data_IF_529214981128
#
_entry.id   IF_529214981128
#
_cell.length_a   1.000
_cell.length_b   1.000
_cell.length_c   1.000
_cell.angle_alpha   90.00
_cell.angle_beta   90.00
_cell.angle_gamma   90.00
#
_symmetry.space_group_name_H-M   'P 1'
#
loop_
_entity.id
_entity.type
_entity.pdbx_description
1 polymer ?
#
# COMPACT_ATOMS: atom_id res chain seq x y z
N UNK A 1 -3.97 -49.98 -9.52
CA UNK A 1 -4.33 -48.91 -8.29
C UNK A 1 -3.19 -48.15 -8.17
N UNK A 2 -3.42 -46.93 -8.38
CA UNK A 2 -2.21 -46.18 -8.42
C UNK A 2 -2.40 -45.67 -7.13
N UNK A 3 -1.54 -45.73 -5.88
CA UNK A 3 -1.89 -45.07 -4.70
C UNK A 3 -1.59 -43.90 -4.49
N UNK A 4 -3.00 -42.60 -4.87
CA UNK A 4 -3.04 -41.70 -4.19
C UNK A 4 -1.92 -41.24 -3.34
N UNK A 5 -1.08 -40.30 -3.08
CA UNK A 5 -0.33 -39.79 -2.06
C UNK A 5 -1.07 -38.98 -1.38
N UNK A 6 -1.41 -39.17 0.02
CA UNK A 6 -1.93 -38.92 0.70
C UNK A 6 -2.28 -36.75 0.60
N UNK A 7 -3.05 -36.33 0.68
CA UNK A 7 -2.98 -34.97 0.52
C UNK A 7 -2.57 -34.63 1.75
N UNK A 8 -1.32 -33.66 1.41
CA UNK A 8 -0.53 -33.38 2.89
C UNK A 8 -1.56 -32.42 3.57
N UNK A 9 -1.92 -31.85 4.73
CA UNK A 9 -2.75 -31.74 5.67
C UNK A 9 -2.55 -29.91 5.22
N UNK A 10 -3.46 -29.43 4.61
CA UNK A 10 -3.36 -27.97 4.71
C UNK A 10 -3.44 -27.19 6.40
N UNK A 11 -2.23 -26.38 6.28
CA UNK A 11 -1.97 -25.93 7.49
C UNK A 11 -2.55 -24.62 7.85
N UNK A 12 -3.52 -24.12 8.76
CA UNK A 12 -3.94 -23.03 8.87
C UNK A 12 -3.71 -22.48 10.54
N UNK A 13 -4.46 -21.16 10.26
CA UNK A 13 -4.14 -20.08 11.61
C UNK A 13 -4.97 -18.93 11.91
N UNK A 14 -5.32 -18.99 12.71
CA UNK A 14 -6.55 -18.14 13.05
C UNK A 14 -6.01 -16.92 14.21
N UNK A 15 -6.22 -15.67 13.04
CA UNK A 15 -6.03 -14.38 13.58
C UNK A 15 -7.56 -13.64 13.30
N UNK A 16 -7.66 -12.36 13.63
CA UNK A 16 -9.23 -11.68 13.77
C UNK A 16 -8.65 -10.89 12.57
N UNK A 17 -7.47 -10.14 12.03
CA UNK A 17 -7.08 -9.39 10.91
C UNK A 17 -6.07 -9.75 9.94
N UNK A 18 -6.10 -10.32 8.99
CA UNK A 18 -5.01 -10.71 8.18
C UNK A 18 -5.04 -9.61 7.11
N UNK A 19 -3.78 -8.73 7.34
CA UNK A 19 -3.12 -7.87 6.72
C UNK A 19 -2.05 -8.23 5.47
N UNK A 20 -2.49 -7.77 3.79
CA UNK A 20 -1.73 -8.75 3.23
C UNK A 20 -1.08 -7.52 2.48
N UNK A 21 0.76 -7.60 2.12
CA UNK A 21 1.45 -6.77 2.10
C UNK A 21 2.22 -6.05 2.80
N UNK A 22 3.05 -5.72 3.22
CA UNK A 22 4.19 -5.04 4.35
C UNK A 22 4.74 -3.66 3.47
N UNK A 23 3.68 -2.66 2.21
CA UNK A 23 4.09 -1.29 1.95
C UNK A 23 3.55 -0.53 3.37
N UNK A 24 3.72 0.50 2.61
CA UNK A 24 3.05 1.69 3.94
C UNK A 24 1.55 1.49 4.18
N UNK A 25 0.86 1.02 3.64
CA UNK A 25 -0.95 1.00 4.10
C UNK A 25 -0.81 0.14 4.46
N UNK A 26 -0.08 -1.25 4.32
CA UNK A 26 -0.20 -2.60 4.88
C UNK A 26 0.66 -2.45 6.48
N UNK A 27 1.44 -1.64 6.52
CA UNK A 27 1.69 -1.04 7.94
C UNK A 27 0.63 -0.54 8.83
N UNK A 28 0.51 0.58 8.08
CA UNK A 28 -0.33 1.32 8.86
C UNK A 28 -1.83 0.69 9.31
N UNK A 29 -2.36 0.00 8.50
CA UNK A 29 -3.44 -1.21 8.66
C UNK A 29 -3.54 -2.11 9.67
N UNK A 30 -2.03 -2.21 9.90
CA UNK A 30 -1.99 -3.83 10.88
C UNK A 30 -1.26 -3.36 11.93
N UNK A 31 -0.83 -1.90 12.27
CA UNK A 31 -0.69 -1.08 13.31
C UNK A 31 -2.34 -0.70 14.22
N UNK A 32 -2.82 0.00 13.17
CA UNK A 32 -4.05 0.48 13.71
C UNK A 32 -4.81 -0.62 14.35
N UNK A 33 -5.52 -1.38 13.10
CA UNK A 33 -5.93 -2.69 13.66
C UNK A 33 -5.67 -3.42 15.05
N UNK A 34 -4.42 -3.63 15.72
CA UNK A 34 -3.58 -3.65 16.37
C UNK A 34 -4.04 -3.12 17.81
N UNK A 35 -3.36 -1.64 17.51
CA UNK A 35 -4.07 -0.75 18.15
C UNK A 35 -5.58 -0.94 18.73
N UNK A 36 -6.55 -1.18 18.08
CA UNK A 36 -7.65 -1.11 18.04
C UNK A 36 -7.87 -2.21 18.96
N UNK A 37 -6.98 -3.37 19.47
CA UNK A 37 -7.15 -4.71 20.33
C UNK A 37 -7.70 -5.91 19.52
N UNK A 38 -7.26 -5.85 17.84
CA UNK A 38 -7.41 -7.34 17.40
C UNK A 38 -6.06 -8.41 17.04
N UNK A 39 -6.19 -9.24 16.97
CA UNK A 39 -4.99 -10.26 16.92
C UNK A 39 -5.08 -10.34 15.44
N UNK A 40 -3.68 -9.44 15.33
CA UNK A 40 -3.61 -9.13 13.64
C UNK A 40 -2.27 -9.67 13.01
N UNK A 41 -2.31 -10.26 11.88
CA UNK A 41 -1.09 -10.48 11.04
C UNK A 41 -0.76 -9.61 9.98
N UNK A 42 0.56 -9.40 9.80
CA UNK A 42 0.87 -9.06 8.46
C UNK A 42 1.65 -10.07 7.19
N UNK A 43 1.39 -9.93 6.24
CA UNK A 43 1.80 -10.84 5.88
C UNK A 43 2.94 -10.34 4.48
N UNK A 44 3.75 -10.64 4.44
CA UNK A 44 4.36 -10.20 2.84
C UNK A 44 5.48 -11.40 1.92
N UNK A 45 5.08 -11.48 0.80
CA UNK A 45 5.92 -12.15 0.36
C UNK A 45 7.25 -12.30 0.09
N UNK A 46 7.98 -10.94 0.27
CA UNK A 46 9.08 -10.80 0.04
C UNK A 46 9.73 -11.29 1.52
N UNK A 47 11.02 -11.18 1.58
CA UNK A 47 11.79 -11.36 3.11
C UNK A 47 12.24 -10.38 3.84
N UNK A 48 11.48 -9.19 3.34
CA UNK A 48 11.62 -8.28 4.31
C UNK A 48 10.60 -7.18 3.73
N UNK A 49 10.55 -6.15 4.22
CA UNK A 49 9.36 -5.04 3.90
C UNK A 49 8.98 -4.27 2.43
N UNK A 50 8.62 -4.41 1.42
CA UNK A 50 9.15 -3.57 0.04
C UNK A 50 8.11 -3.03 -0.45
N UNK A 51 7.62 -2.53 -1.40
CA UNK A 51 6.60 -2.18 -2.12
C UNK A 51 7.40 -0.66 -3.22
N UNK A 52 6.47 -0.10 -3.94
CA UNK A 52 6.58 1.55 -3.89
C UNK A 52 7.12 2.18 -3.29
N UNK A 53 6.57 2.39 -1.75
CA UNK A 53 6.61 3.01 -1.07
C UNK A 53 8.79 3.35 -0.43
N UNK A 54 8.66 2.38 -0.61
CA UNK A 54 10.68 2.31 -0.27
C UNK A 54 11.25 3.35 -1.14
N UNK A 55 10.71 2.93 -2.64
CA UNK A 55 11.69 3.94 -3.44
C UNK A 55 11.39 5.50 -3.79
N UNK A 56 9.91 5.94 -2.63
CA UNK A 56 9.32 7.13 -2.89
C UNK A 56 10.30 8.13 -2.08
N UNK A 57 10.25 9.31 -2.68
CA UNK A 57 10.69 10.05 -1.90
C UNK A 57 10.54 10.84 -0.73
N UNK A 58 9.30 10.07 -0.05
CA UNK A 58 8.41 10.16 1.50
C UNK A 58 7.57 11.44 0.92
N UNK A 59 7.04 11.99 0.38
CA UNK A 59 6.00 12.92 0.22
C UNK A 59 4.95 12.43 0.16
N UNK A 60 4.11 13.19 1.25
CA UNK A 60 2.33 12.84 1.45
C UNK A 60 1.55 14.18 1.48
N UNK A 61 1.10 14.36 0.22
CA UNK A 61 -0.03 15.33 0.39
C UNK A 61 -1.24 15.37 1.79
N UNK A 62 -1.27 16.46 2.39
CA UNK A 62 -2.07 16.69 3.98
C UNK A 62 -2.62 17.54 3.98
N UNK A 63 -3.93 18.10 4.56
CA UNK A 63 -4.27 19.49 4.72
C UNK A 63 -4.85 19.17 6.17
N UNK A 64 -4.42 20.69 7.28
CA UNK A 64 -5.16 20.18 8.26
C UNK A 64 -4.20 19.50 9.78
N UNK A 65 -3.02 18.98 9.02
CA UNK A 65 -1.95 18.52 10.22
C UNK A 65 -1.40 19.45 11.34
N UNK A 66 -0.69 19.21 12.48
CA UNK A 66 0.02 20.07 13.26
C UNK A 66 1.48 20.79 12.55
N UNK A 67 1.75 20.51 11.49
CA UNK A 67 2.80 20.81 11.15
C UNK A 67 2.34 21.93 9.64
N UNK A 68 1.12 22.13 9.47
CA UNK A 68 0.68 22.95 8.94
C UNK A 68 -0.13 24.50 9.44
N UNK A 69 0.70 24.32 10.44
CA UNK A 69 -0.14 25.90 11.57
C UNK A 69 0.27 27.42 10.46
N UNK A 70 0.71 27.48 9.83
CA UNK A 70 0.94 28.28 9.01
C UNK A 70 0.37 28.97 7.65
N UNK A 71 -0.47 27.76 7.48
CA UNK A 71 -1.59 28.19 6.15
C UNK A 71 -2.78 27.47 6.70
N UNK A 72 -3.66 28.56 7.43
CA UNK A 72 -5.20 28.55 8.50
C UNK A 72 -5.64 28.72 6.53
N UNK A 73 -5.70 29.36 5.50
CA UNK A 73 -6.95 29.51 4.58
C UNK A 73 -6.78 28.01 3.74
N UNK A 74 -5.88 27.22 3.94
CA UNK A 74 -6.27 25.95 3.39
C UNK A 74 -7.64 24.99 3.76
N UNK A 75 -7.98 24.10 3.23
CA UNK A 75 -8.91 23.36 4.23
C UNK A 75 -9.38 21.97 3.33
N UNK A 76 -9.80 21.28 4.20
CA UNK A 76 -10.76 19.94 3.64
C UNK A 76 -11.35 19.92 2.42
N UNK A 77 -11.87 21.08 2.18
CA UNK A 77 -12.95 20.92 1.43
C UNK A 77 -12.00 21.66 -0.53
N UNK A 78 -11.06 22.59 -0.06
CA UNK A 78 -10.28 23.00 -0.56
C UNK A 78 -9.36 22.21 -1.85
N UNK A 79 -8.87 21.42 -0.81
CA UNK A 79 -8.00 20.26 -1.16
C UNK A 79 -8.69 19.09 -2.10
N UNK A 80 -10.10 19.19 -1.29
CA UNK A 80 -11.32 18.13 -1.83
C UNK A 80 -11.44 18.39 -3.83
N UNK A 81 -11.52 19.45 -3.78
CA UNK A 81 -11.79 20.30 -5.17
C UNK A 81 -10.85 20.06 -5.93
N UNK A 82 -9.30 20.25 -5.50
CA UNK A 82 -8.21 20.41 -6.04
C UNK A 82 -8.09 18.71 -6.59
N UNK A 83 -7.81 18.05 -6.01
CA UNK A 83 -7.72 16.54 -6.60
C UNK A 83 -9.20 15.81 -7.56
N UNK A 84 -10.21 16.23 -7.06
CA UNK A 84 -11.22 16.46 -8.31
C UNK A 84 -10.82 16.53 -9.25
N UNK A 85 -10.55 18.19 -9.50
CA UNK A 85 -10.24 18.59 -11.21
C UNK A 85 -8.66 18.26 -11.48
N UNK A 86 -7.54 18.00 -10.85
CA UNK A 86 -6.64 16.92 -11.25
C UNK A 86 -7.31 15.94 -11.54
N UNK A 87 -8.11 14.97 -11.18
CA UNK A 87 -8.05 13.72 -11.82
C UNK A 87 -9.12 13.86 -12.82
N UNK A 88 -9.45 14.94 -13.13
CA UNK A 88 -10.52 15.41 -14.30
C UNK A 88 -12.10 14.72 -13.83
N UNK A 89 -12.42 14.29 -12.71
CA UNK A 89 -13.54 13.97 -11.74
C UNK A 89 -13.69 12.85 -12.33
N UNK A 90 -12.64 11.86 -12.29
CA UNK A 90 -12.36 10.42 -12.50
C UNK A 90 -12.38 9.37 -11.45
N UNK A 91 -12.04 10.19 -9.98
CA UNK A 91 -11.64 9.62 -9.16
C UNK A 91 -12.81 9.45 -8.55
N UNK A 92 -13.35 8.55 -7.49
CA UNK A 92 -14.62 8.33 -6.52
C UNK A 92 -14.31 9.44 -5.47
N UNK A 93 -15.36 10.82 -5.49
CA UNK A 93 -15.52 11.52 -5.29
C UNK A 93 -15.59 11.11 -3.46
N UNK A 94 -16.17 10.48 -3.37
CA UNK A 94 -16.63 9.49 -1.80
C UNK A 94 -14.77 9.17 -0.97
N UNK A 95 -13.96 8.46 -1.45
CA UNK A 95 -13.23 8.30 -1.55
C UNK A 95 -12.13 9.42 -1.35
N UNK A 96 -12.19 10.68 -2.22
CA UNK A 96 -11.27 11.65 -2.27
C UNK A 96 -11.70 12.39 -0.80
N UNK A 97 -13.46 12.61 -0.69
CA UNK A 97 -13.52 12.93 0.72
C UNK A 97 -13.37 12.93 1.80
N UNK A 98 -13.08 11.61 1.74
CA UNK A 98 -12.23 10.95 3.44
C UNK A 98 -10.75 11.33 3.37
N UNK A 99 -10.24 10.75 1.94
CA UNK A 99 -8.76 11.26 1.91
C UNK A 99 -8.52 13.03 2.48
N UNK A 100 -9.01 13.71 1.95
CA UNK A 100 -9.07 15.22 2.12
C UNK A 100 -9.73 15.62 3.92
N UNK A 101 -10.28 14.81 4.22
CA UNK A 101 -10.68 15.17 5.75
C UNK A 101 -10.13 14.89 6.53
N UNK A 102 -9.11 13.17 5.98
CA UNK A 102 -8.47 12.70 7.52
C UNK A 102 -6.91 12.97 6.59
N UNK A 103 -6.71 12.97 5.81
CA UNK A 103 -4.71 13.30 5.29
C UNK A 103 -4.12 13.89 6.71
N UNK A 104 -4.72 15.32 7.13
CA UNK A 104 -4.00 15.87 8.56
C UNK A 104 -3.90 14.82 9.88
N UNK A 105 -5.01 14.50 10.12
CA UNK A 105 -5.00 13.09 11.43
C UNK A 105 -4.21 12.10 11.31
N UNK A 106 -4.19 11.75 9.64
CA UNK A 106 -3.41 10.75 9.45
C UNK A 106 -1.92 11.12 9.65
N UNK A 107 -1.34 12.04 9.04
CA UNK A 107 0.30 12.43 9.44
C UNK A 107 0.40 12.63 10.55
N UNK A 108 -0.63 13.13 11.61
CA UNK A 108 0.00 13.27 13.18
C UNK A 108 -0.21 12.33 13.79
N UNK A 109 -0.60 11.22 13.52
CA UNK A 109 -0.63 9.80 13.41
C UNK A 109 0.59 9.23 13.54
N UNK A 110 1.17 9.17 12.14
CA UNK A 110 2.44 9.32 12.05
C UNK A 110 3.26 9.69 12.66
N UNK A 111 3.35 10.70 13.21
CA UNK A 111 4.28 11.46 14.17
C UNK A 111 4.35 11.13 15.14
N UNK A 112 2.98 10.50 15.81
CA UNK A 112 3.27 10.24 17.07
C UNK A 112 3.34 8.48 16.88
N UNK A 113 3.69 7.68 15.75
CA UNK A 113 4.10 6.54 15.54
C UNK A 113 5.74 7.22 15.48
N UNK A 114 6.30 8.02 15.83
CA UNK A 114 8.08 8.45 15.42
C UNK A 114 8.52 8.65 13.98
N UNK A 115 7.26 9.31 13.27
CA UNK A 115 7.70 9.54 11.64
C UNK A 115 8.11 10.95 12.13
N UNK A 116 8.65 11.04 11.08
CA UNK A 116 9.74 12.32 11.36
C UNK A 116 8.78 13.58 10.57
N UNK A 117 8.16 14.60 10.34
CA UNK A 117 7.75 15.24 9.07
C UNK A 117 8.50 16.43 9.35
N UNK A 118 7.79 17.45 8.07
CA UNK A 118 8.34 18.95 8.09
C UNK A 118 7.54 19.07 7.11
N UNK A 119 6.99 20.55 7.08
CA UNK A 119 6.00 20.84 5.96
C UNK A 119 7.41 21.61 4.23
N UNK A 120 7.25 21.17 2.87
CA UNK A 120 8.14 21.95 2.24
C UNK A 120 7.08 22.89 1.78
N UNK A 121 7.79 24.24 2.09
CA UNK A 121 7.74 25.39 1.13
C UNK A 121 8.27 25.70 0.20
N UNK A 122 8.72 25.12 -0.80
CA UNK A 122 10.04 25.55 -1.56
C UNK A 122 9.47 25.20 -2.97
N UNK A 123 8.23 24.96 -3.40
CA UNK A 123 7.58 25.45 -4.25
C UNK A 123 6.26 26.66 -4.72
N UNK A 124 6.23 27.51 -5.50
CA UNK A 124 5.43 28.93 -5.37
C UNK A 124 3.93 28.47 -5.96
N UNK A 125 3.77 27.23 -6.07
CA UNK A 125 2.17 26.82 -5.98
C UNK A 125 1.02 26.65 -4.58
N UNK A 126 -0.39 27.29 -4.63
CA UNK A 126 -0.85 26.87 -3.50
C UNK A 126 -0.96 25.16 -3.24
N UNK A 127 -1.22 24.62 -4.23
CA UNK A 127 -1.31 23.19 -4.28
C UNK A 127 0.15 22.20 -3.33
N UNK A 128 1.08 23.40 -3.26
CA UNK A 128 2.36 22.13 -2.65
C UNK A 128 2.25 22.66 -1.53
N UNK A 129 1.78 23.50 -0.80
CA UNK A 129 1.86 23.92 0.58
C UNK A 129 1.40 22.65 1.52
N UNK A 130 0.56 22.09 0.55
CA UNK A 130 0.37 20.28 1.45
C UNK A 130 1.14 19.60 1.53
N UNK A 131 2.25 19.37 0.83
CA UNK A 131 3.56 18.36 1.04
C UNK A 131 3.91 18.18 2.37
N UNK A 132 3.83 16.87 3.01
CA UNK A 132 4.66 16.90 3.81
C UNK A 132 5.28 15.81 3.72
N UNK A 133 6.75 16.17 4.14
CA UNK A 133 7.96 14.89 3.93
C UNK A 133 8.67 14.50 4.99
N UNK A 134 9.03 13.23 5.12
CA UNK A 134 9.90 12.79 5.97
C UNK A 134 10.98 12.68 5.58
N UNK A 135 12.03 12.92 5.87
CA UNK A 135 13.65 13.25 5.73
C UNK A 135 14.17 12.34 5.60
N UNK A 136 14.76 12.19 4.55
CA UNK A 136 15.49 10.73 4.67
C UNK A 136 16.81 10.58 5.43
N UNK A 137 17.62 11.08 5.15
CA UNK A 137 18.76 11.00 5.96
C UNK A 137 19.53 9.90 5.26
N UNK A 138 20.32 10.06 4.65
CA UNK A 138 21.15 9.64 3.70
C UNK A 138 20.23 7.78 3.00
N UNK A 139 18.87 8.05 3.68
CA UNK A 139 18.29 6.99 2.70
C UNK A 139 16.90 7.97 1.85
N UNK A 140 16.15 7.28 1.46
CA UNK A 140 14.99 7.79 1.06
C UNK A 140 13.97 8.07 2.31
N UNK A 141 12.83 8.92 2.08
CA UNK A 141 12.31 9.15 3.00
C UNK A 141 11.02 8.41 2.86
N UNK A 142 10.70 7.70 2.09
CA UNK A 142 9.77 6.81 1.97
C UNK A 142 10.50 4.88 2.40
N UNK A 143 12.05 5.21 2.62
CA UNK A 143 12.63 4.13 3.58
C UNK A 143 12.52 4.80 5.25
N UNK A 144 12.70 5.39 5.15
CA UNK A 144 12.64 6.54 6.45
C UNK A 144 11.36 5.82 7.11
N UNK A 145 10.15 6.24 6.39
CA UNK A 145 8.21 5.86 7.09
C UNK A 145 8.33 4.44 7.05
N UNK A 146 8.86 3.40 6.53
CA UNK A 146 9.02 1.93 6.26
C UNK A 146 9.66 1.52 7.73
N UNK A 147 10.98 2.32 8.15
CA UNK A 147 11.78 2.20 9.46
C UNK A 147 10.97 2.43 10.53
N UNK A 148 10.49 3.76 10.49
CA UNK A 148 9.18 4.01 11.54
C UNK A 148 8.85 2.81 11.87
N UNK A 149 7.95 2.66 10.72
CA UNK A 149 6.16 2.05 11.20
C UNK A 149 6.80 0.56 11.78
N UNK A 150 7.88 -0.12 11.18
CA UNK A 150 8.49 -1.53 11.45
C UNK A 150 8.64 -1.49 12.81
N UNK A 151 9.32 -0.62 13.27
CA UNK A 151 9.64 -0.42 15.06
C UNK A 151 8.51 0.24 15.68
N UNK A 152 7.25 0.96 15.02
CA UNK A 152 5.90 0.82 15.62
C UNK A 152 5.43 -0.47 16.17
N UNK A 153 5.03 -1.73 14.72
CA UNK A 153 4.91 -2.48 14.88
C UNK A 153 5.47 -3.40 15.71
N UNK A 154 6.39 -3.63 15.67
CA UNK A 154 7.72 -4.47 16.60
C UNK A 154 7.55 -3.96 18.24
N UNK A 155 7.35 -2.46 18.49
CA UNK A 155 6.69 -2.38 19.73
C UNK A 155 5.61 -2.71 20.04
N UNK A 156 4.52 -2.55 18.84
CA UNK A 156 2.96 -2.47 19.42
C UNK A 156 2.82 -5.03 19.78
N UNK A 157 4.07 -5.54 18.83
CA UNK A 157 4.05 -6.62 18.51
C UNK A 157 3.07 -7.29 17.90
N UNK A 158 3.05 -7.35 16.87
CA UNK A 158 2.50 -7.21 15.63
C UNK A 158 2.83 -8.51 14.66
N UNK A 159 2.32 -9.72 14.69
CA UNK A 159 2.99 -10.87 13.74
C UNK A 159 3.39 -10.08 12.66
N UNK A 160 4.50 -10.36 11.73
CA UNK A 160 4.57 -10.47 11.02
C UNK A 160 5.47 -11.47 9.99
N UNK A 161 4.80 -12.00 9.08
CA UNK A 161 5.49 -12.74 8.51
C UNK A 161 5.78 -13.10 6.86
N UNK A 162 7.03 -13.13 7.13
CA UNK A 162 7.59 -12.85 5.31
C UNK A 162 7.77 -13.92 4.90
N UNK A 163 8.10 -14.24 3.21
CA UNK A 163 7.99 -15.30 2.51
C UNK A 163 7.06 -16.11 2.53
N UNK A 164 5.59 -15.31 2.76
CA UNK A 164 4.55 -15.36 2.65
C UNK A 164 3.62 -14.73 1.71
N UNK A 165 3.59 -15.50 0.50
CA UNK A 165 2.61 -14.93 -0.75
C UNK A 165 1.23 -15.44 -0.98
N UNK A 166 0.59 -14.26 -0.87
CA UNK A 166 -0.94 -14.21 -0.94
C UNK A 166 -1.17 -15.00 -2.49
N UNK A 167 -2.32 -15.91 -2.67
CA UNK A 167 -2.39 -16.58 -3.87
C UNK A 167 -3.82 -16.51 -4.34
N UNK A 168 -4.79 -16.32 -3.51
CA UNK A 168 -6.34 -16.73 -3.10
C UNK A 168 -7.36 -16.47 -2.01
N UNK A 169 -8.33 -15.66 -2.10
CA UNK A 169 -9.57 -15.48 -0.95
C UNK A 169 -9.47 -16.95 -0.10
N UNK A 170 -9.69 -17.05 0.72
CA UNK A 170 -10.53 -18.27 1.58
C UNK A 170 -12.09 -17.78 1.17
N UNK A 171 -12.91 -18.18 1.04
CA UNK A 171 -14.06 -18.14 0.74
C UNK A 171 -15.25 -19.10 1.07
N UNK A 172 -16.38 -18.84 1.96
CA UNK A 172 -17.62 -19.74 2.39
C UNK A 172 -18.64 -20.20 0.80
N UNK A 173 -19.28 -21.01 0.89
CA UNK A 173 -20.44 -20.68 -0.38
C UNK A 173 -21.11 -19.44 -0.49
N UNK A 174 -21.31 -18.91 0.62
CA UNK A 174 -21.88 -17.26 -0.15
C UNK A 174 -20.98 -16.35 -0.42
N UNK A 175 -19.81 -16.30 -0.82
CA UNK A 175 -18.57 -15.88 -1.43
C UNK A 175 -18.13 -14.63 -0.04
N UNK A 176 -18.34 -15.41 1.75
CA UNK A 176 -17.34 -13.98 2.25
C UNK A 176 -16.61 -14.48 2.24
N UNK A 177 -15.53 -13.80 2.65
CA UNK A 177 -14.08 -14.00 2.70
C UNK A 177 -14.28 -14.44 4.42
N UNK A 178 -13.42 -15.55 4.56
CA UNK A 178 -13.33 -16.29 5.84
C UNK A 178 -11.78 -15.97 5.77
N UNK A 179 -10.60 -15.66 4.71
CA UNK A 179 -8.88 -15.30 5.21
C UNK A 179 -8.62 -15.24 3.88
N UNK A 180 -7.12 -15.95 3.47
CA UNK A 180 -6.34 -15.86 2.62
C UNK A 180 -5.31 -16.89 2.60
N UNK A 181 -5.27 -17.61 1.18
CA UNK A 181 -4.41 -18.99 1.17
C UNK A 181 -3.12 -18.75 0.52
N UNK A 182 -2.15 -18.88 0.89
CA UNK A 182 -0.62 -18.52 0.89
C UNK A 182 0.35 -19.76 0.50
N UNK A 183 1.33 -19.21 -0.38
CA UNK A 183 3.11 -19.99 -0.39
C UNK A 183 3.62 -19.61 0.25
N UNK A 184 4.17 -20.78 1.36
CA UNK A 184 4.90 -19.86 2.39
C UNK A 184 6.02 -21.32 1.87
N UNK A 185 7.64 -21.01 2.56
CA UNK A 185 8.86 -21.89 2.40
C UNK A 185 8.30 -23.40 2.82
N UNK A 186 7.07 -23.47 3.63
CA UNK A 186 6.96 -24.76 4.53
C UNK A 186 5.81 -25.45 3.52
N UNK A 187 5.12 -24.74 2.45
CA UNK A 187 3.96 -24.98 1.58
C UNK A 187 3.29 -24.47 2.15
N UNK A 188 1.89 -24.77 0.88
CA UNK A 188 0.36 -23.69 1.00
C UNK A 188 0.22 -23.67 2.74
N UNK A 189 -0.71 -22.52 2.99
CA UNK A 189 -1.22 -22.33 4.29
C UNK A 189 -2.26 -21.41 4.57
N UNK A 190 -3.39 -21.45 5.26
CA UNK A 190 -4.33 -20.36 5.06
C UNK A 190 -4.07 -19.78 6.21
N UNK A 191 -4.31 -18.63 6.67
CA UNK A 191 -4.24 -17.56 7.40
C UNK A 191 -6.23 -16.85 7.07
N UNK A 192 -6.77 -17.64 8.42
CA UNK A 192 -8.03 -17.32 8.54
C UNK A 192 -8.15 -16.10 9.06
N UNK A 193 -9.18 -15.20 9.00
CA UNK A 193 -9.79 -14.10 9.53
C UNK A 193 -11.48 -13.94 9.98
N UNK A 194 -10.85 -13.80 11.12
CA UNK A 194 -12.92 -13.25 12.00
C UNK A 194 -13.21 -12.06 11.75
N UNK A 195 -12.36 -11.08 11.64
CA UNK A 195 -12.90 -9.80 11.33
C UNK A 195 -12.65 -9.25 9.95
N UNK A 196 -12.26 -9.96 9.07
CA UNK A 196 -11.72 -9.77 7.61
C UNK A 196 -10.18 -9.92 7.01
N UNK A 197 -9.90 -9.71 5.89
CA UNK A 197 -9.21 -9.52 5.18
C UNK A 197 -8.51 -7.98 4.62
N UNK A 198 -7.55 -7.81 4.82
CA UNK A 198 -7.43 -5.84 4.35
C UNK A 198 -6.02 -6.41 3.29
N UNK A 199 -6.46 -6.32 1.85
CA UNK A 199 -5.65 -6.13 0.67
C UNK A 199 -4.74 -4.85 0.62
N UNK A 200 -3.48 -4.59 0.89
CA UNK A 200 -2.51 -3.72 0.23
C UNK A 200 -1.48 -3.96 -0.76
N UNK A 201 -1.43 -5.20 -1.29
CA UNK A 201 0.02 -5.67 -2.07
C UNK A 201 0.16 -4.75 -3.50
N UNK A 202 -0.50 -3.11 -3.20
CA UNK A 202 0.03 -1.84 -4.21
C UNK A 202 -0.64 -2.47 -5.50
N UNK A 203 0.03 -2.05 -6.67
CA UNK A 203 -1.02 -1.86 -8.13
C UNK A 203 -0.06 -3.51 -8.95
N UNK A 204 -0.05 -2.87 -10.08
CA UNK A 204 -0.10 -3.91 -10.93
C UNK A 204 1.38 -3.56 -11.75
N UNK A 205 1.72 -2.30 -11.58
CA UNK A 205 2.54 -1.45 -12.69
C UNK A 205 4.16 -2.56 -12.76
N UNK A 206 4.23 -3.29 -12.08
CA UNK A 206 5.24 -4.84 -12.67
C UNK A 206 4.74 -5.71 -13.43
N UNK A 207 3.62 -6.11 -13.92
CA UNK A 207 2.91 -6.78 -14.38
C UNK A 207 3.16 -6.42 -15.61
N UNK A 208 3.68 -7.02 -16.58
CA UNK A 208 3.75 -6.50 -18.02
C UNK A 208 2.28 -6.73 -18.47
N UNK A 209 1.98 -8.22 -18.37
CA UNK A 209 0.15 -8.52 -18.86
C UNK A 209 -0.71 -8.09 -18.75
N UNK A 210 -0.66 -7.22 -17.44
CA UNK A 210 -1.83 -6.41 -16.99
C UNK A 210 -1.68 -5.31 -17.18
N UNK A 211 -0.27 -4.39 -17.52
CA UNK A 211 -0.12 -3.72 -18.14
C UNK A 211 -0.72 -3.69 -19.56
N UNK A 212 -0.27 -4.16 -20.47
CA UNK A 212 -0.57 -4.61 -21.43
C UNK A 212 -2.17 -4.12 -21.89
N UNK A 213 -3.02 -5.55 -20.66
CA UNK A 213 -4.28 -5.36 -20.69
C UNK A 213 -5.15 -4.25 -20.57
N UNK A 214 -4.72 -3.41 -19.49
CA UNK A 214 -5.04 -2.72 -19.18
C UNK A 214 -5.02 -1.01 -19.61
N UNK A 215 -3.61 -0.59 -19.89
CA UNK A 215 -3.48 0.69 -20.52
C UNK A 215 -2.68 0.50 -21.95
N UNK A 216 -1.82 -0.42 -22.16
CA UNK A 216 -1.95 -0.55 -23.80
C UNK A 216 -0.42 -0.73 -23.76
N UNK A 217 0.04 -1.98 -25.39
CA UNK A 217 1.15 -2.25 -25.08
C UNK A 217 2.49 -1.37 -25.68
N UNK A 218 2.06 -0.25 -25.67
CA UNK A 218 2.81 1.05 -25.48
C UNK A 218 3.74 1.28 -24.33
N UNK A 219 2.98 0.74 -23.26
CA UNK A 219 3.17 1.21 -21.58
C UNK A 219 3.88 0.03 -20.64
N UNK A 220 4.18 -0.71 -21.34
CA UNK A 220 5.25 -2.31 -21.33
C UNK A 220 6.21 -1.72 -21.61
N UNK A 221 6.64 -0.85 -22.68
CA UNK A 221 8.30 -0.55 -22.41
C UNK A 221 8.33 0.78 -21.75
N UNK A 222 7.56 1.17 -20.93
CA UNK A 222 8.09 2.15 -19.89
C UNK A 222 8.98 1.23 -18.73
N UNK A 223 9.80 2.28 -18.54
CA UNK A 223 10.58 1.89 -17.27
C UNK A 223 9.90 1.92 -16.21
N UNK A 224 9.95 0.58 -14.77
CA UNK A 224 9.09 0.76 -13.85
C UNK A 224 10.23 0.91 -12.93
N UNK A 225 10.08 2.38 -12.33
CA UNK A 225 11.13 3.26 -11.36
C UNK A 225 10.59 2.42 -9.66
N UNK A 226 9.42 1.69 -9.83
CA UNK A 226 8.78 1.82 -8.56
C UNK A 226 9.69 0.01 -8.11
N UNK A 227 8.84 -0.53 -7.39
CA UNK A 227 9.19 -2.19 -6.98
C UNK A 227 8.90 -2.48 -7.77
N UNK A 228 9.76 -4.04 -8.36
CA UNK A 228 9.72 -4.80 -9.39
C UNK A 228 8.36 -5.89 -8.83
N UNK A 229 8.36 -6.08 -7.67
CA UNK A 229 7.19 -7.17 -7.10
C UNK A 229 5.81 -6.05 -7.02
N UNK A 230 5.41 -4.86 -7.58
CA UNK A 230 4.00 -4.85 -7.58
C UNK A 230 3.32 -5.34 -8.67
N UNK A 231 2.57 -6.59 -8.78
CA UNK A 231 2.36 -7.91 -9.85
C UNK A 231 0.91 -7.96 -9.77
N UNK A 232 0.14 -6.80 -9.21
CA UNK A 232 -1.13 -6.89 -8.86
C UNK A 232 -1.85 -8.14 -8.43
N UNK A 233 -1.48 -8.74 -7.26
CA UNK A 233 -2.33 -9.90 -6.76
C UNK A 233 -3.34 -9.18 -5.59
N UNK A 234 -3.76 -8.50 -5.77
CA UNK A 234 -5.10 -7.90 -4.63
C UNK A 234 -6.06 -7.73 -5.62
N UNK A 235 -5.70 -7.32 -7.04
CA UNK A 235 -6.50 -6.93 -7.98
C UNK A 235 -7.05 -8.26 -8.64
N UNK A 236 -6.58 -9.44 -8.84
CA UNK A 236 -6.60 -11.03 -9.23
C UNK A 236 -7.55 -11.52 -7.78
N UNK A 237 -7.08 -10.98 -6.46
CA UNK A 237 -7.63 -11.58 -5.48
C UNK A 237 -9.04 -11.07 -5.31
N UNK A 238 -9.45 -9.89 -5.50
CA UNK A 238 -10.46 -9.36 -5.89
C UNK A 238 -11.31 -9.39 -6.90
N UNK A 239 -11.09 -9.70 -7.64
CA UNK A 239 -12.02 -10.38 -9.35
C UNK A 239 -12.59 -11.41 -8.84
N UNK A 240 -11.81 -12.25 -7.73
CA UNK A 240 -12.43 -13.72 -7.20
C UNK A 240 -13.47 -13.60 -6.52
N UNK A 241 -14.15 -12.44 -5.96
CA UNK A 241 -15.33 -12.15 -4.95
C UNK A 241 -15.88 -11.12 -5.49
N UNK A 242 -15.39 -10.88 -7.19
CA UNK A 242 -16.47 -9.84 -7.74
C UNK A 242 -16.34 -8.17 -7.32
N UNK A 243 -15.74 -8.30 -7.15
CA UNK A 243 -15.19 -6.77 -7.03
C UNK A 243 -14.72 -5.92 -8.16
N UNK A 244 -15.77 -4.87 -7.97
CA UNK A 244 -15.83 -4.14 -9.00
C UNK A 244 -14.53 -3.17 -9.65
N UNK A 245 -13.47 -3.47 -10.44
CA UNK A 245 -12.54 -2.63 -10.93
C UNK A 245 -12.82 -1.58 -11.98
N UNK A 246 -11.89 -0.06 -11.03
CA UNK A 246 -12.28 0.81 -11.48
C UNK A 246 -11.41 1.83 -12.14
N UNK A 247 -10.82 2.50 -12.99
CA UNK A 247 -10.18 3.67 -13.64
C UNK A 247 -8.60 2.43 -13.72
N UNK A 248 -8.94 1.69 -14.50
CA UNK A 248 -7.64 0.49 -14.42
C UNK A 248 -6.83 1.01 -15.70
N UNK A 249 -7.05 1.71 -16.47
CA UNK A 249 -6.78 2.65 -17.32
C UNK A 249 -5.56 3.71 -17.35
N UNK A 250 -5.42 3.88 -16.03
CA UNK A 250 -4.65 5.43 -15.71
C UNK A 250 -3.39 4.63 -15.08
N UNK A 251 -2.41 5.45 -15.68
CA UNK A 251 -0.85 5.21 -15.39
C UNK A 251 -0.45 6.55 -14.47
N UNK A 252 0.48 6.77 -13.54
CA UNK A 252 1.11 7.11 -13.21
C UNK A 252 2.54 7.50 -13.70
N UNK A 253 2.80 8.50 -15.01
CA UNK A 253 4.44 8.38 -15.94
C UNK A 253 4.92 9.40 -15.55
N UNK A 254 5.88 9.30 -14.44
CA UNK A 254 6.54 10.60 -14.09
C UNK A 254 7.80 10.34 -12.83
N UNK A 255 8.68 11.31 -12.53
CA UNK A 255 9.35 12.01 -13.26
C UNK A 255 10.07 11.29 -14.86
N UNK A 256 9.88 11.69 -15.89
CA UNK A 256 10.42 11.82 -17.59
C UNK A 256 11.71 11.66 -17.34
N UNK A 257 12.40 10.49 -17.31
CA UNK A 257 14.33 10.06 -17.98
C UNK A 257 14.35 9.99 -18.77
N UNK A 258 15.68 10.74 -19.68
CA UNK A 258 15.93 9.97 -20.87
C UNK A 258 16.61 8.84 -20.61
N UNK A 259 16.35 7.77 -21.87
CA UNK A 259 17.25 6.26 -21.69
C UNK A 259 17.77 6.05 -21.68
N UNK A 260 19.03 5.61 -20.84
CA UNK A 260 20.48 5.78 -20.67
C UNK A 260 20.75 6.34 -19.47
N UNK A 261 19.80 7.13 -18.61
CA UNK A 261 20.27 7.47 -16.94
C UNK A 261 19.67 6.97 -16.22
N UNK A 262 18.75 6.22 -16.52
CA UNK A 262 18.05 5.23 -15.70
C UNK A 262 18.50 4.04 -14.99
N UNK A 263 19.59 4.92 -13.86
CA UNK A 263 20.04 3.56 -13.26
C UNK A 263 18.55 3.33 -12.36
N UNK A 264 17.93 1.92 -11.94
CA UNK A 264 16.96 1.46 -11.11
C UNK A 264 17.40 1.50 -9.77
N UNK A 265 19.01 1.90 -9.39
CA UNK A 265 19.35 1.73 -8.10
C UNK A 265 18.08 2.39 -7.24
N UNK A 266 17.69 2.62 -6.14
CA UNK A 266 16.99 3.12 -5.33
C UNK A 266 17.94 4.43 -5.19
N UNK A 267 17.06 5.57 -4.93
CA UNK A 267 17.94 6.63 -4.12
C UNK A 267 18.36 6.60 -3.43
N UNK A 268 19.94 6.09 -3.20
CA UNK A 268 20.46 5.79 -1.72
C UNK A 268 20.36 7.12 -1.45
#
# INVERSE_FOLDING_TARGET
>A
AQDAAPAKKRLSENWDVVVVGAGFAGMCAALETAEQGAKTVLLEKMNRPDGATVYSSGWIAAVGSRFQKNHPEDSPKAFFEDMMRLSHQRSDPELIKVYAEESGAGIDWLADHGTPFYLWEGLPAPELSRCLISPGEGITGGSKLIRCLMAALEKKGVAIHYNTKAVSLVKDECFNVEGVSCITPEGRKDYLASGGVILTTGGYGANEAMVDKYIGPWASRLIVRGSPWITGENILMAEEVQALLVNMDQVYAGPITPTGHCNPSPLM
#
